data_IF_325794746031
#
_entry.id   IF_325794746031
#
_cell.length_a   1.000
_cell.length_b   1.000
_cell.length_c   1.000
_cell.angle_alpha   90.00
_cell.angle_beta   90.00
_cell.angle_gamma   90.00
#
_symmetry.space_group_name_H-M   'P 1'
#
loop_
_entity.id
_entity.type
_entity.pdbx_description
1 polymer ?
#
# COMPACT_ATOMS: atom_id res chain seq x y z
N UNK A 1 -8.85 -17.51 25.56
CA UNK A 1 -9.80 -17.93 24.49
C UNK A 1 -9.24 -16.47 23.47
N UNK A 2 -8.71 -17.19 22.75
CA UNK A 2 -8.39 -16.80 21.56
C UNK A 2 -9.43 -17.01 20.36
N UNK A 3 -10.33 -15.86 19.61
CA UNK A 3 -10.79 -15.44 19.36
C UNK A 3 -10.52 -16.27 17.45
N UNK A 4 -11.47 -17.27 17.33
CA UNK A 4 -11.80 -17.93 16.09
C UNK A 4 -11.21 -17.29 14.92
N UNK A 5 -10.29 -16.56 14.34
CA UNK A 5 -10.35 -15.67 13.42
C UNK A 5 -9.08 -16.82 12.75
N UNK A 6 -9.97 -17.53 11.65
CA UNK A 6 -9.27 -18.89 10.66
C UNK A 6 -8.94 -18.15 9.35
N UNK A 7 -8.87 -17.06 9.80
CA UNK A 7 -8.59 -16.33 8.12
C UNK A 7 -7.26 -16.47 7.69
N UNK A 8 -6.89 -17.24 6.48
CA UNK A 8 -5.46 -17.75 5.77
C UNK A 8 -5.09 -16.55 5.05
N UNK A 9 -3.37 -16.51 4.79
CA UNK A 9 -3.04 -16.03 3.45
C UNK A 9 -2.42 -17.10 2.62
N UNK A 10 -2.51 -16.44 1.51
CA UNK A 10 -2.45 -17.11 0.30
C UNK A 10 -1.08 -18.33 0.54
N UNK A 11 -0.23 -18.10 1.16
CA UNK A 11 1.05 -19.70 1.65
C UNK A 11 0.06 -19.99 2.81
N UNK A 12 -0.90 -19.97 2.68
CA UNK A 12 -2.02 -20.80 3.97
C UNK A 12 -1.71 -21.16 5.07
N UNK A 13 -0.81 -19.98 5.43
CA UNK A 13 -0.62 -19.80 7.02
C UNK A 13 -1.61 -19.24 7.62
N UNK A 14 -2.37 -19.29 8.97
CA UNK A 14 -3.10 -18.51 9.42
C UNK A 14 -2.97 -17.07 9.57
N UNK A 15 -3.40 -15.81 9.67
CA UNK A 15 -3.19 -14.41 9.38
C UNK A 15 -2.35 -14.28 10.93
N UNK A 16 -2.78 -14.87 11.79
CA UNK A 16 -2.48 -14.80 13.09
C UNK A 16 -1.13 -15.57 13.68
N UNK A 17 -0.77 -16.16 12.99
CA UNK A 17 0.81 -16.47 12.56
C UNK A 17 1.68 -15.79 12.01
N UNK A 18 1.28 -15.93 11.16
CA UNK A 18 2.18 -14.81 9.50
C UNK A 18 2.17 -13.52 10.66
N UNK A 19 1.42 -12.99 11.34
CA UNK A 19 1.31 -11.65 11.82
C UNK A 19 2.52 -11.57 12.99
N UNK A 20 2.39 -12.28 13.74
CA UNK A 20 3.03 -12.72 14.98
C UNK A 20 4.78 -13.47 14.84
N UNK A 21 4.99 -14.05 13.29
CA UNK A 21 6.33 -14.02 12.93
C UNK A 21 6.62 -13.19 12.29
N UNK A 22 6.47 -12.51 11.10
CA UNK A 22 6.77 -11.23 10.87
C UNK A 22 6.91 -10.10 12.08
N UNK A 23 6.50 -9.81 13.24
CA UNK A 23 6.52 -9.11 14.24
C UNK A 23 7.84 -9.27 15.34
N UNK A 24 8.25 -10.36 15.41
CA UNK A 24 9.48 -11.43 15.81
C UNK A 24 10.53 -11.20 14.54
N UNK A 25 10.76 -10.97 13.35
CA UNK A 25 11.40 -10.49 12.17
C UNK A 25 11.92 -9.37 12.61
N UNK A 26 11.21 -8.31 12.41
CA UNK A 26 10.85 -7.21 12.38
C UNK A 26 11.52 -6.81 13.71
N UNK A 27 11.65 -7.18 14.77
CA UNK A 27 12.06 -7.02 16.10
C UNK A 27 13.32 -7.24 16.04
N UNK A 28 13.87 -8.59 15.32
CA UNK A 28 15.15 -8.85 15.75
C UNK A 28 15.99 -8.11 14.31
N UNK A 29 15.44 -7.70 13.30
CA UNK A 29 15.76 -6.51 12.46
C UNK A 29 15.88 -5.00 13.35
N UNK A 30 15.56 -4.97 14.21
CA UNK A 30 15.75 -3.28 15.24
C UNK A 30 14.10 -2.74 14.52
N UNK A 31 13.21 -3.07 14.36
CA UNK A 31 11.82 -2.25 14.04
C UNK A 31 11.59 -2.85 15.81
N UNK A 32 11.06 -1.45 16.23
CA UNK A 32 10.16 -1.73 17.42
C UNK A 32 9.12 -0.69 17.71
N UNK A 33 9.22 0.24 16.55
CA UNK A 33 7.76 1.32 16.56
C UNK A 33 8.11 1.77 15.04
N UNK A 34 6.73 2.11 14.62
CA UNK A 34 7.08 2.82 13.31
C UNK A 34 8.34 3.53 12.62
N UNK A 35 8.52 4.28 13.79
CA UNK A 35 9.24 5.28 13.68
C UNK A 35 10.52 5.19 12.70
N UNK A 36 10.79 3.52 13.00
CA UNK A 36 12.25 2.82 12.78
C UNK A 36 12.36 2.71 11.69
N UNK A 37 11.32 2.58 10.45
CA UNK A 37 11.02 2.17 9.25
C UNK A 37 10.58 3.55 8.63
N UNK A 38 11.31 5.10 9.02
CA UNK A 38 10.78 6.12 8.51
C UNK A 38 12.01 5.96 6.93
N UNK A 39 13.10 5.39 7.02
CA UNK A 39 13.63 4.92 6.11
C UNK A 39 13.92 3.77 6.26
N UNK A 40 13.00 2.96 5.48
CA UNK A 40 13.33 1.21 5.40
C UNK A 40 14.35 0.69 4.66
N UNK A 41 15.64 -0.33 5.41
CA UNK A 41 16.15 -0.81 4.53
C UNK A 41 15.68 -1.82 4.21
N UNK A 42 16.84 -2.56 3.44
CA UNK A 42 16.71 -3.97 2.18
C UNK A 42 16.66 -4.94 3.83
N UNK A 43 16.98 -4.85 4.56
CA UNK A 43 16.85 -5.78 6.11
C UNK A 43 15.58 -6.00 6.22
N UNK A 44 14.89 -4.86 6.51
CA UNK A 44 13.31 -4.70 6.48
C UNK A 44 12.37 -4.94 6.00
N UNK A 45 12.96 -5.41 4.54
CA UNK A 45 11.83 -6.23 3.57
C UNK A 45 12.47 -7.10 3.50
N UNK A 46 13.74 -7.70 3.48
CA UNK A 46 13.91 -9.10 3.46
C UNK A 46 13.13 -9.52 5.14
N UNK A 47 13.11 -9.06 6.02
CA UNK A 47 12.66 -9.57 7.25
C UNK A 47 11.23 -9.98 7.22
N UNK A 48 10.26 -8.72 6.28
CA UNK A 48 9.17 -9.32 6.00
C UNK A 48 8.87 -10.11 4.83
N UNK A 49 9.17 -9.57 3.92
CA UNK A 49 9.24 -10.81 2.89
C UNK A 49 9.38 -12.61 3.14
N UNK A 50 10.19 -12.75 4.16
CA UNK A 50 10.58 -14.08 4.65
C UNK A 50 9.49 -14.86 5.18
N UNK A 51 8.64 -14.46 5.52
CA UNK A 51 7.28 -14.77 6.23
C UNK A 51 6.47 -15.16 4.86
N UNK A 52 5.84 -16.44 4.86
CA UNK A 52 4.75 -17.18 3.75
C UNK A 52 3.55 -16.20 3.84
N UNK A 53 3.15 -16.19 2.78
CA UNK A 53 1.90 -15.26 2.21
C UNK A 53 2.40 -13.46 2.40
N UNK A 54 3.55 -13.06 2.45
CA UNK A 54 3.75 -11.47 2.60
C UNK A 54 4.90 -10.88 1.84
N UNK A 55 3.91 -10.32 0.65
CA UNK A 55 4.78 -10.28 -0.54
C UNK A 55 5.46 -9.12 -0.39
N UNK A 56 5.34 -8.45 -1.52
CA UNK A 56 6.34 -6.83 -1.79
C UNK A 56 5.27 -6.34 -2.12
N UNK A 57 3.73 -6.35 -2.13
CA UNK A 57 2.53 -5.59 -2.33
C UNK A 57 2.30 -5.50 -0.93
N UNK A 58 2.27 -6.65 -0.83
CA UNK A 58 1.86 -6.29 1.15
C UNK A 58 2.98 -5.46 2.20
N UNK A 59 3.99 -5.58 1.89
CA UNK A 59 5.09 -4.84 2.00
C UNK A 59 4.72 -3.03 1.94
N UNK A 60 4.46 -2.94 0.88
CA UNK A 60 3.83 -2.00 0.60
C UNK A 60 3.21 -0.77 1.34
N UNK A 61 1.88 -1.82 1.45
CA UNK A 61 0.96 -1.36 1.91
C UNK A 61 1.21 -1.39 3.35
N UNK A 62 2.47 -2.46 4.39
CA UNK A 62 2.58 -1.48 5.31
C UNK A 62 3.14 -0.44 5.94
N UNK A 63 3.80 -0.21 4.65
CA UNK A 63 4.92 1.08 4.88
C UNK A 63 3.98 2.00 4.90
N UNK A 64 2.56 1.68 3.91
CA UNK A 64 1.90 3.09 3.53
C UNK A 64 0.85 3.52 4.84
N UNK A 65 0.74 2.28 5.69
CA UNK A 65 -0.12 2.26 6.73
C UNK A 65 0.39 2.79 8.23
N UNK A 66 1.67 2.82 7.81
CA UNK A 66 2.96 3.35 8.64
C UNK A 66 2.98 4.75 8.17
N UNK A 67 2.36 6.01 7.69
CA UNK A 67 2.47 7.12 7.12
C UNK A 67 3.65 6.96 6.65
N UNK A 68 4.42 6.64 5.90
CA UNK A 68 5.91 6.50 5.26
C UNK A 68 5.41 7.38 3.91
N UNK A 69 5.97 8.18 3.90
CA UNK A 69 5.34 8.97 2.78
C UNK A 69 5.84 8.75 1.34
N UNK A 70 7.02 7.55 0.84
CA UNK A 70 7.25 7.23 -0.18
C UNK A 70 6.69 6.00 -0.78
N UNK A 71 6.23 5.33 0.38
CA UNK A 71 5.74 3.48 0.20
C UNK A 71 4.35 3.86 -0.19
N UNK A 72 4.29 4.00 -1.43
CA UNK A 72 3.14 3.68 -2.08
C UNK A 72 1.55 4.86 -1.84
N UNK A 73 2.38 5.76 -3.26
CA UNK A 73 0.98 6.54 -3.63
C UNK A 73 0.12 5.13 -4.49
N UNK A 74 -0.73 5.29 -3.85
CA UNK A 74 -1.82 4.42 -4.80
C UNK A 74 -1.56 4.06 -6.11
N UNK A 75 -1.26 2.90 -6.39
CA UNK A 75 -1.12 2.24 -7.31
C UNK A 75 -2.04 2.87 -9.05
N UNK A 76 -3.22 3.25 -8.27
CA UNK A 76 -4.42 3.65 -8.96
C UNK A 76 -4.48 5.09 -9.18
N UNK A 77 -4.21 5.94 -8.19
CA UNK A 77 -3.91 7.11 -8.41
C UNK A 77 -2.86 7.25 -8.98
N UNK A 78 -1.55 6.87 -8.93
CA UNK A 78 -0.28 7.33 -9.45
C UNK A 78 -0.50 6.79 -11.48
N UNK A 79 -1.11 5.74 -11.34
CA UNK A 79 -1.55 5.03 -13.14
C UNK A 79 -2.71 6.20 -13.86
N UNK A 80 -3.91 6.88 -12.70
CA UNK A 80 -4.90 7.54 -13.05
C UNK A 80 -4.02 9.39 -13.52
N UNK A 81 -3.19 9.59 -12.74
CA UNK A 81 -2.53 10.69 -12.17
C UNK A 81 -1.11 10.59 -14.19
N UNK A 82 -0.49 9.32 -14.03
CA UNK A 82 0.00 9.41 -15.11
C UNK A 82 -0.24 9.64 -16.56
N UNK A 83 -2.03 8.67 -16.42
CA UNK A 83 -2.71 8.78 -17.72
C UNK A 83 -3.10 10.04 -18.11
N UNK A 84 -3.10 11.02 -17.12
CA UNK A 84 -4.08 12.24 -16.80
C UNK A 84 -2.93 13.41 -17.69
N UNK A 85 -1.79 13.49 -17.19
CA UNK A 85 -0.78 14.06 -17.58
C UNK A 85 0.22 13.46 -18.36
N UNK A 86 -0.04 12.23 -19.11
CA UNK A 86 1.15 11.53 -19.52
C UNK A 86 2.32 11.40 -19.87
N UNK A 87 2.71 11.44 -17.95
CA UNK A 87 4.20 11.58 -17.73
C UNK A 87 3.99 10.54 -16.80
N UNK A 88 5.19 10.04 -15.75
CA UNK A 88 5.95 9.11 -14.75
C UNK A 88 6.03 10.37 -13.77
N UNK A 89 5.10 10.28 -12.90
CA UNK A 89 5.50 10.78 -11.68
C UNK A 89 5.64 10.05 -10.23
N UNK A 90 6.89 10.96 -9.78
CA UNK A 90 7.03 10.57 -8.19
C UNK A 90 5.61 10.36 -7.10
N UNK A 91 5.59 9.58 -6.12
CA UNK A 91 4.40 9.29 -5.76
C UNK A 91 3.48 10.71 -4.68
N UNK A 92 4.57 11.67 -4.28
CA UNK A 92 4.37 13.10 -3.52
C UNK A 92 4.04 13.78 -4.76
N UNK A 93 4.06 13.94 -5.79
CA UNK A 93 4.22 14.16 -6.81
C UNK A 93 2.63 14.03 -7.05
N UNK A 94 2.14 12.92 -7.18
CA UNK A 94 1.22 12.48 -7.77
C UNK A 94 -0.06 12.85 -6.81
N UNK A 95 0.04 13.03 -5.56
CA UNK A 95 -0.70 12.92 -4.41
C UNK A 95 -0.82 14.40 -4.18
N UNK A 96 0.25 15.60 -4.02
CA UNK A 96 0.31 16.99 -4.90
C UNK A 96 -0.89 17.60 -5.77
N UNK A 97 -0.68 16.85 -6.92
CA UNK A 97 -1.69 16.82 -8.38
C UNK A 97 -2.97 16.43 -7.79
N UNK A 98 -3.44 15.55 -6.99
CA UNK A 98 -5.08 15.04 -6.76
C UNK A 98 -5.33 15.94 -5.56
N UNK A 99 -4.56 16.68 -4.63
CA UNK A 99 -5.12 17.60 -3.81
C UNK A 99 -5.45 18.96 -4.41
N UNK A 100 -4.52 19.25 -5.26
CA UNK A 100 -4.97 20.55 -6.14
C UNK A 100 -5.73 20.08 -6.88
N UNK A 101 -6.07 18.89 -7.19
CA UNK A 101 -8.01 18.66 -8.51
C UNK A 101 -8.49 19.12 -7.53
N UNK A 102 -8.83 17.52 -6.26
CA UNK A 102 -10.03 17.93 -5.02
C UNK A 102 -10.20 19.45 -4.72
N UNK A 103 -9.27 20.47 -4.62
CA UNK A 103 -9.22 22.17 -4.23
C UNK A 103 -10.00 23.12 -5.52
N UNK A 104 -9.44 22.38 -7.02
CA UNK A 104 -10.09 23.27 -7.77
C UNK A 104 -11.63 22.73 -8.47
N UNK A 105 -11.78 21.85 -7.71
CA UNK A 105 -13.00 20.72 -8.10
C UNK A 105 -14.01 21.22 -7.16
N UNK A 106 -14.03 21.67 -5.90
CA UNK A 106 -14.44 21.92 -4.93
C UNK A 106 -15.03 20.87 -3.65
N UNK A 107 -14.32 19.83 -4.09
CA UNK A 107 -14.71 18.61 -3.04
C UNK A 107 -13.96 18.22 -2.17
N UNK A 108 -13.75 17.08 -1.45
CA UNK A 108 -12.93 16.64 -0.82
C UNK A 108 -11.80 15.88 -1.25
N UNK A 109 -10.34 15.73 -0.22
CA UNK A 109 -9.75 15.07 -1.47
C UNK A 109 -9.77 13.48 -0.92
N UNK A 110 -10.81 13.09 -0.51
CA UNK A 110 -11.37 11.50 -0.17
C UNK A 110 -12.01 11.29 -0.97
N UNK A 111 -13.43 12.04 -1.13
CA UNK A 111 -14.22 12.08 -2.19
C UNK A 111 -13.53 11.78 -3.65
N UNK A 112 -12.59 12.68 -4.28
CA UNK A 112 -12.01 12.33 -4.92
C UNK A 112 -11.30 11.36 -5.49
N UNK A 113 -10.23 10.92 -4.16
CA UNK A 113 -9.42 9.23 -4.01
C UNK A 113 -10.74 8.16 -4.80
N UNK A 114 -11.95 8.36 -3.44
CA UNK A 114 -12.82 7.23 -3.97
C UNK A 114 -13.13 7.11 -5.10
N UNK A 115 -13.55 8.42 -6.22
CA UNK A 115 -13.84 8.40 -7.26
C UNK A 115 -12.83 7.68 -8.46
N UNK A 116 -11.45 8.17 -7.93
CA UNK A 116 -10.42 7.70 -8.99
C UNK A 116 -10.40 6.52 -8.87
N UNK A 117 -10.50 5.77 -7.46
CA UNK A 117 -10.68 4.10 -7.16
C UNK A 117 -11.82 3.31 -8.08
N UNK A 118 -13.02 3.98 -8.04
CA UNK A 118 -13.90 3.38 -8.93
C UNK A 118 -13.89 3.54 -10.59
N UNK A 119 -13.58 4.73 -10.63
CA UNK A 119 -12.88 4.68 -12.37
C UNK A 119 -11.96 3.76 -12.76
N UNK A 120 -11.35 3.43 -12.43
CA UNK A 120 -10.15 2.35 -12.44
C UNK A 120 -10.27 1.82 -12.71
N UNK A 121 -11.02 1.38 -11.58
CA UNK A 121 -11.27 0.11 -11.07
C UNK A 121 -12.63 -1.06 -12.65
N UNK A 122 -13.23 0.48 -13.01
CA UNK A 122 -13.99 -0.21 -14.25
C UNK A 122 -13.65 -0.45 -15.50
N UNK A 123 -12.40 0.86 -15.43
CA UNK A 123 -11.40 0.60 -16.68
C UNK A 123 -10.61 -0.66 -16.65
N UNK A 124 -10.09 -1.30 -15.59
CA UNK A 124 -9.22 -2.48 -15.96
C UNK A 124 -10.50 -3.47 -16.23
N UNK A 125 -11.55 -4.33 -15.69
CA UNK A 125 -12.01 -4.39 -15.94
C UNK A 125 -12.90 -4.67 -17.22
N UNK A 126 -12.62 -3.50 -17.82
CA UNK A 126 -13.33 -3.67 -19.26
C UNK A 126 -12.29 -3.92 -20.40
N UNK A 127 -10.70 -3.90 -19.57
CA UNK A 127 -9.71 -3.78 -20.82
C UNK A 127 -9.26 -5.71 -20.72
N UNK A 128 -9.67 -6.71 -20.17
CA UNK A 128 -9.89 -8.15 -19.51
C UNK A 128 -10.23 -8.71 -21.07
N UNK A 129 -11.46 -8.45 -21.39
CA UNK A 129 -11.82 -8.73 -22.88
C UNK A 129 -11.84 -8.18 -24.13
N UNK A 130 -10.78 -8.63 -24.68
CA UNK A 130 -9.98 -8.36 -26.18
C UNK A 130 -8.72 -9.36 -25.96
#
# INVERSE_FOLDING_TARGET
MITGNHQRLSGGSPKAVAIVAVARRLTAAGVHRAADLREPTDLHKHAYLSVPGLGTVTWAYFLMLLGIPDVKADVWINRFVARAVRAGLSAAASQVLVKSAADRLGVSSIELDHAIWDHMRRAEGSSGFR
#
